data_IF_532535604627
#
_entry.id   IF_532535604627
#
_cell.length_a   1.000
_cell.length_b   1.000
_cell.length_c   1.000
_cell.angle_alpha   90.00
_cell.angle_beta   90.00
_cell.angle_gamma   90.00
#
_symmetry.space_group_name_H-M   'P 1'
#
loop_
_entity.id
_entity.type
_entity.pdbx_description
1 polymer ?
#
# COMPACT_ATOMS: atom_id res chain seq x y z
N UNK A 1 -35.29 -16.17 -13.67
CA UNK A 1 -33.96 -16.90 -14.09
C UNK A 1 -32.94 -16.16 -13.96
N UNK A 2 -31.80 -16.23 -12.70
CA UNK A 2 -30.96 -14.80 -12.65
C UNK A 2 -29.66 -16.13 -13.33
N UNK A 3 -29.16 -15.38 -14.20
CA UNK A 3 -28.06 -15.85 -15.08
C UNK A 3 -26.94 -15.09 -14.61
N UNK A 4 -25.82 -16.21 -13.69
CA UNK A 4 -24.32 -15.40 -13.15
C UNK A 4 -23.62 -15.59 -14.64
N UNK A 5 -23.63 -14.55 -15.23
CA UNK A 5 -23.03 -14.71 -17.12
C UNK A 5 -21.84 -14.47 -16.74
N UNK A 6 -20.54 -15.53 -16.70
CA UNK A 6 -19.45 -15.15 -16.67
C UNK A 6 -18.94 -15.38 -18.51
N UNK A 7 -19.45 -14.26 -19.07
CA UNK A 7 -19.58 -14.30 -20.82
C UNK A 7 -18.27 -13.50 -20.98
N UNK A 8 -16.90 -14.86 -21.58
CA UNK A 8 -16.24 -13.72 -22.79
C UNK A 8 -16.21 -12.87 -23.98
N UNK A 9 -17.83 -12.51 -23.74
CA UNK A 9 -18.04 -11.03 -25.35
C UNK A 9 -18.65 -10.06 -25.15
N UNK A 10 -18.51 -9.51 -23.45
CA UNK A 10 -19.04 -8.37 -23.15
C UNK A 10 -17.52 -8.16 -22.38
N UNK A 11 -16.24 -8.24 -21.90
CA UNK A 11 -15.69 -8.38 -20.67
C UNK A 11 -15.02 -6.83 -21.06
N UNK A 12 -15.29 -5.61 -20.62
CA UNK A 12 -14.78 -4.77 -19.49
C UNK A 12 -14.47 -4.44 -18.44
N UNK A 13 -13.27 -5.25 -18.06
CA UNK A 13 -12.92 -5.96 -16.89
C UNK A 13 -13.46 -7.27 -16.79
N UNK A 14 -11.96 -8.15 -16.86
CA UNK A 14 -12.17 -9.36 -17.06
C UNK A 14 -12.83 -10.60 -15.62
N UNK A 15 -13.41 -10.13 -14.64
CA UNK A 15 -13.93 -10.52 -13.30
C UNK A 15 -15.29 -9.96 -12.76
N UNK A 16 -15.75 -8.77 -13.86
CA UNK A 16 -16.88 -7.99 -12.93
C UNK A 16 -18.18 -8.98 -12.81
N UNK A 17 -18.47 -8.86 -11.43
CA UNK A 17 -20.18 -9.70 -10.99
C UNK A 17 -21.15 -8.70 -11.75
N UNK A 18 -21.82 -9.26 -12.58
CA UNK A 18 -23.06 -8.31 -13.08
C UNK A 18 -24.49 -8.89 -13.09
N UNK A 19 -25.22 -8.17 -12.57
CA UNK A 19 -26.77 -8.45 -12.78
C UNK A 19 -27.51 -8.14 -14.34
N UNK A 20 -27.82 -8.53 -15.36
CA UNK A 20 -28.62 -8.48 -16.27
C UNK A 20 -30.20 -9.12 -17.13
N UNK A 21 -30.44 -7.97 -17.41
CA UNK A 21 -31.79 -8.69 -18.13
C UNK A 21 -31.89 -8.78 -19.10
N UNK A 22 -32.60 -9.93 -19.92
CA UNK A 22 -32.07 -9.93 -21.35
C UNK A 22 -32.82 -11.16 -21.76
N UNK A 23 -32.84 -11.91 -23.22
CA UNK A 23 -33.38 -13.07 -23.72
C UNK A 23 -32.23 -13.67 -24.29
N UNK A 24 -32.48 -15.20 -24.43
CA UNK A 24 -31.74 -16.23 -25.36
C UNK A 24 -32.76 -16.93 -25.86
N UNK A 25 -32.86 -16.42 -27.06
CA UNK A 25 -33.93 -17.09 -27.58
C UNK A 25 -33.30 -18.34 -28.35
N UNK A 26 -31.61 -18.38 -29.11
CA UNK A 26 -31.58 -19.68 -29.79
C UNK A 26 -30.93 -20.43 -28.81
N UNK A 27 -30.36 -20.59 -27.85
CA UNK A 27 -29.61 -20.73 -26.52
C UNK A 27 -27.89 -20.68 -26.83
N UNK A 28 -28.18 -20.54 -28.00
CA UNK A 28 -26.07 -19.91 -27.96
C UNK A 28 -25.71 -18.49 -27.68
N UNK A 29 -26.85 -17.70 -27.68
CA UNK A 29 -26.29 -16.23 -27.02
C UNK A 29 -27.58 -15.52 -26.31
N UNK A 30 -27.14 -14.98 -25.27
CA UNK A 30 -28.27 -13.94 -24.49
C UNK A 30 -27.95 -12.50 -25.44
N UNK A 31 -28.53 -11.66 -25.30
CA UNK A 31 -28.84 -10.51 -26.07
C UNK A 31 -29.97 -9.82 -24.64
N UNK A 32 -29.04 -9.01 -23.88
CA UNK A 32 -28.40 -8.01 -22.93
C UNK A 32 -29.77 -6.99 -23.11
N UNK A 33 -31.32 -6.79 -22.43
CA UNK A 33 -31.49 -5.30 -23.19
C UNK A 33 -31.55 -4.38 -21.62
N UNK A 34 -31.24 -4.60 -20.48
CA UNK A 34 -30.93 -3.56 -19.24
C UNK A 34 -29.79 -4.46 -18.40
N UNK A 35 -28.59 -3.41 -17.44
CA UNK A 35 -28.22 -3.08 -16.58
C UNK A 35 -28.53 -3.21 -15.16
N UNK A 36 -28.35 -4.05 -14.25
CA UNK A 36 -28.53 -3.64 -12.69
C UNK A 36 -27.18 -3.19 -12.45
N UNK A 37 -27.25 -2.12 -11.72
CA UNK A 37 -26.48 -1.59 -10.77
C UNK A 37 -26.09 -2.22 -10.00
N UNK A 38 -24.79 -1.92 -9.37
CA UNK A 38 -24.16 -2.64 -8.03
C UNK A 38 -24.67 -1.87 -7.27
N UNK A 39 -24.97 -2.47 -5.66
CA UNK A 39 -25.15 -1.62 -4.31
C UNK A 39 -24.31 -1.38 -3.56
N UNK A 40 -24.25 -0.16 -3.00
CA UNK A 40 -23.20 0.83 -2.67
C UNK A 40 -23.20 -0.01 -1.27
N UNK A 41 -22.02 -0.05 -0.51
CA UNK A 41 -22.03 -0.54 1.04
C UNK A 41 -22.93 0.10 1.86
N UNK A 42 -23.37 -0.41 2.97
CA UNK A 42 -24.25 1.23 3.77
C UNK A 42 -23.18 1.79 4.18
N UNK A 43 -23.33 3.04 4.54
CA UNK A 43 -22.67 4.15 5.31
C UNK A 43 -22.51 3.59 6.29
N UNK A 44 -20.86 3.51 6.72
CA UNK A 44 -20.26 3.49 8.07
C UNK A 44 -21.06 4.11 9.06
N UNK A 45 -21.25 3.82 10.26
CA UNK A 45 -22.44 4.43 11.49
C UNK A 45 -21.73 5.50 11.30
N UNK A 46 -22.14 6.79 11.74
CA UNK A 46 -21.45 8.04 12.32
C UNK A 46 -20.94 8.25 14.12
N UNK A 47 -19.40 8.36 13.77
CA UNK A 47 -18.58 8.07 15.42
C UNK A 47 -19.89 8.97 16.34
N UNK A 48 -20.02 8.07 17.08
CA UNK A 48 -20.62 8.04 18.31
C UNK A 48 -19.76 9.02 19.37
N UNK A 49 -18.50 9.54 19.09
CA UNK A 49 -17.96 10.34 19.90
C UNK A 49 -17.41 11.39 19.03
N UNK A 50 -17.31 12.50 18.12
CA UNK A 50 -17.08 13.39 17.35
C UNK A 50 -15.57 14.05 18.46
N UNK A 51 -14.47 13.52 18.03
CA UNK A 51 -13.08 14.18 18.79
C UNK A 51 -13.42 15.69 18.29
N UNK A 52 -13.35 16.33 19.14
CA UNK A 52 -13.16 17.78 18.57
C UNK A 52 -11.98 18.43 18.09
N UNK A 53 -10.74 17.50 17.98
CA UNK A 53 -9.41 17.85 17.81
C UNK A 53 -9.56 17.10 16.16
N UNK A 54 -8.56 18.39 15.50
CA UNK A 54 -8.38 18.19 13.86
C UNK A 54 -7.58 16.84 13.48
N UNK A 55 -8.36 15.62 13.17
CA UNK A 55 -7.16 14.87 12.84
C UNK A 55 -6.28 15.08 11.27
N UNK A 56 -4.95 15.15 11.47
CA UNK A 56 -3.74 15.46 10.69
C UNK A 56 -3.52 14.01 10.22
N UNK A 57 -3.92 13.18 8.86
CA UNK A 57 -2.82 12.41 8.37
C UNK A 57 -1.92 12.41 6.97
N UNK A 58 -0.54 12.19 7.69
CA UNK A 58 0.39 12.31 6.23
C UNK A 58 0.26 10.80 5.40
N UNK A 59 -0.18 10.54 4.11
CA UNK A 59 0.27 9.41 3.20
C UNK A 59 0.98 9.51 2.19
N UNK A 60 2.25 8.50 2.48
CA UNK A 60 3.14 8.51 1.27
C UNK A 60 3.22 7.69 0.98
N UNK A 61 3.47 7.33 -0.51
CA UNK A 61 3.83 5.96 -1.30
C UNK A 61 4.89 5.80 -2.25
N UNK A 62 5.43 5.03 -2.18
CA UNK A 62 7.03 4.76 -3.26
C UNK A 62 6.73 4.52 -4.78
N UNK A 63 8.09 4.64 -5.08
CA UNK A 63 9.08 5.10 -5.19
C UNK A 63 9.68 5.85 -4.12
N UNK A 64 10.88 5.75 -3.47
CA UNK A 64 10.95 6.82 -2.11
C UNK A 64 12.68 7.27 -2.56
N UNK A 65 12.98 6.58 -3.82
CA UNK A 65 14.20 6.94 -3.95
C UNK A 65 13.74 7.68 -6.21
N UNK A 66 14.70 8.18 -6.70
CA UNK A 66 14.35 8.12 -8.09
C UNK A 66 15.26 6.64 -8.67
N UNK A 67 14.59 6.95 -10.33
CA UNK A 67 14.59 5.75 -10.82
C UNK A 67 16.53 5.19 -10.71
N UNK A 68 17.48 6.09 -10.65
CA UNK A 68 18.88 5.68 -11.06
C UNK A 68 19.33 6.10 -10.11
N UNK A 69 19.07 6.72 -8.69
CA UNK A 69 19.71 6.57 -7.84
C UNK A 69 19.22 6.21 -6.44
N UNK A 70 20.17 5.58 -5.35
CA UNK A 70 20.23 4.92 -3.78
C UNK A 70 19.62 6.02 -2.81
N UNK A 71 19.80 7.32 -3.57
CA UNK A 71 20.06 8.55 -2.18
C UNK A 71 18.89 8.30 -1.50
N UNK A 72 17.62 8.00 -1.83
CA UNK A 72 16.42 8.29 -0.76
C UNK A 72 15.97 9.82 -0.56
N UNK A 73 16.73 10.85 -1.51
CA UNK A 73 15.87 12.53 -1.10
C UNK A 73 15.01 12.67 -0.61
N UNK A 74 14.12 11.97 -1.78
CA UNK A 74 12.46 12.17 -1.31
C UNK A 74 12.24 11.84 0.12
N UNK A 75 12.53 10.18 0.41
CA UNK A 75 12.39 10.19 1.56
C UNK A 75 12.60 10.78 2.72
N UNK A 76 13.98 11.51 2.82
CA UNK A 76 14.37 12.39 3.98
C UNK A 76 13.65 13.96 3.81
N UNK A 77 13.51 14.21 2.93
CA UNK A 77 12.45 15.35 2.63
C UNK A 77 11.19 15.14 3.25
N UNK A 78 10.36 13.91 3.02
CA UNK A 78 9.31 13.79 3.44
C UNK A 78 9.40 13.64 5.48
N UNK A 79 10.24 13.12 5.76
CA UNK A 79 10.34 12.81 6.95
C UNK A 79 10.25 14.24 7.36
N UNK A 80 11.59 15.01 6.99
CA UNK A 80 11.30 16.31 7.12
C UNK A 80 10.56 17.27 7.46
N UNK A 81 9.86 17.17 6.74
CA UNK A 81 7.79 17.88 6.70
C UNK A 81 7.28 17.11 7.46
N UNK A 82 7.54 15.70 8.10
CA UNK A 82 6.70 15.35 9.20
C UNK A 82 7.20 15.70 10.62
N UNK A 83 8.41 15.82 10.52
CA UNK A 83 9.10 16.34 12.10
C UNK A 83 8.85 17.60 12.14
N UNK A 84 8.19 18.56 11.22
CA UNK A 84 8.14 19.87 11.18
C UNK A 84 6.24 20.10 11.70
N UNK A 85 5.62 18.81 10.74
CA UNK A 85 4.27 19.22 11.63
C UNK A 85 3.72 18.58 12.52
N UNK A 86 4.62 17.60 12.45
CA UNK A 86 4.00 16.45 13.66
C UNK A 86 2.71 15.95 13.74
N UNK A 87 2.35 15.34 12.57
CA UNK A 87 0.57 15.07 12.23
C UNK A 87 0.63 13.75 13.01
N UNK A 88 -0.68 13.11 13.34
CA UNK A 88 -1.15 12.32 14.18
C UNK A 88 -0.74 11.03 13.81
N UNK A 89 -0.80 10.85 12.16
CA UNK A 89 -0.96 9.64 11.49
C UNK A 89 0.17 9.98 10.46
N UNK A 90 1.16 8.37 10.25
CA UNK A 90 2.01 8.88 8.87
C UNK A 90 1.93 7.14 8.38
N UNK A 91 1.16 7.03 7.15
CA UNK A 91 0.67 6.05 6.48
C UNK A 91 2.30 6.20 5.17
N UNK A 92 3.15 4.80 5.50
CA UNK A 92 4.13 4.85 4.53
C UNK A 92 4.05 3.37 3.61
N UNK A 93 3.26 3.72 2.53
CA UNK A 93 3.59 2.54 1.72
C UNK A 93 4.33 2.20 0.38
N UNK A 94 5.09 1.13 0.05
CA UNK A 94 5.64 0.56 -0.87
C UNK A 94 5.58 1.12 -2.27
N UNK A 95 6.68 0.47 -3.25
CA UNK A 95 7.95 -0.07 -2.46
C UNK A 95 8.69 0.95 -2.17
N UNK A 96 9.61 0.18 -1.26
CA UNK A 96 10.29 1.16 -0.18
C UNK A 96 11.86 0.46 -0.77
N UNK A 97 12.22 -0.77 -1.38
CA UNK A 97 13.18 -1.15 -2.28
C UNK A 97 12.45 -1.69 -3.74
N UNK A 98 12.46 -0.55 -4.54
CA UNK A 98 11.79 -0.81 -5.95
C UNK A 98 12.26 -1.94 -6.88
N UNK A 99 12.20 -2.78 -7.16
CA UNK A 99 11.92 -4.21 -7.89
C UNK A 99 12.08 -3.26 -9.79
N UNK A 100 11.56 -2.37 -10.08
CA UNK A 100 11.96 -1.34 -11.04
C UNK A 100 12.88 -0.23 -11.06
N UNK A 101 13.55 -0.12 -9.80
CA UNK A 101 15.30 1.27 -9.63
C UNK A 101 15.75 -0.01 -10.61
N UNK A 102 16.79 1.26 -11.76
CA UNK A 102 17.74 0.84 -12.22
C UNK A 102 18.51 0.10 -11.71
N UNK A 103 19.55 0.52 -10.84
CA UNK A 103 20.32 -0.22 -9.92
C UNK A 103 19.57 -1.26 -8.93
N UNK A 104 18.19 -1.32 -8.82
CA UNK A 104 18.29 -3.05 -8.17
C UNK A 104 18.07 -3.43 -9.33
N UNK A 105 17.58 -3.64 -9.99
CA UNK A 105 17.31 -4.46 -11.67
C UNK A 105 18.45 -4.74 -12.51
N UNK A 106 19.62 -4.15 -12.09
CA UNK A 106 20.65 -4.01 -12.75
C UNK A 106 22.08 -5.16 -11.82
N UNK A 107 21.50 -4.94 -10.43
CA UNK A 107 22.13 -5.52 -9.39
C UNK A 107 23.33 -4.89 -9.16
N UNK A 108 23.65 -3.64 -9.08
CA UNK A 108 24.38 -2.17 -9.22
C UNK A 108 24.52 -1.76 -7.71
N UNK A 109 23.49 -2.34 -6.49
CA UNK A 109 24.10 -2.24 -5.14
C UNK A 109 25.00 -2.50 -4.48
N UNK A 110 25.92 -2.30 -3.47
CA UNK A 110 26.92 -2.91 -2.74
C UNK A 110 26.02 -3.82 -1.03
N UNK A 111 24.75 -3.85 -1.40
CA UNK A 111 24.32 -4.27 -0.17
C UNK A 111 23.04 -5.09 -0.33
N UNK A 112 22.52 -6.48 0.61
CA UNK A 112 21.67 -6.83 0.18
C UNK A 112 20.18 -5.97 0.37
N UNK A 113 19.13 -6.29 -0.63
CA UNK A 113 17.87 -6.00 -0.16
C UNK A 113 17.45 -5.78 0.44
N UNK A 114 17.51 -6.94 2.02
CA UNK A 114 17.10 -7.26 3.01
C UNK A 114 17.81 -6.03 4.15
N UNK A 115 19.05 -5.70 3.78
CA UNK A 115 19.82 -5.08 4.24
C UNK A 115 19.31 -3.53 3.95
N UNK A 116 19.43 -2.84 2.88
CA UNK A 116 18.88 -1.62 2.20
C UNK A 116 17.74 -1.22 2.84
N UNK A 117 16.35 -2.44 2.58
CA UNK A 117 15.23 -2.08 3.42
C UNK A 117 15.58 -2.25 5.12
N UNK A 118 15.79 -2.46 5.87
CA UNK A 118 15.91 -2.91 7.05
C UNK A 118 16.51 -1.20 8.01
N UNK A 119 17.68 -0.76 6.54
CA UNK A 119 18.53 0.42 6.96
C UNK A 119 17.43 1.74 7.14
N UNK A 120 16.46 1.70 5.81
CA UNK A 120 15.67 2.86 5.66
C UNK A 120 14.50 2.56 6.41
N UNK A 121 13.96 1.06 7.13
CA UNK A 121 12.96 0.84 8.49
C UNK A 121 13.74 1.64 9.53
N UNK A 122 15.33 1.85 9.65
CA UNK A 122 15.67 2.17 11.01
C UNK A 122 15.58 3.62 11.02
N UNK A 123 15.75 4.19 9.67
CA UNK A 123 15.55 5.57 9.67
C UNK A 123 14.71 6.31 9.80
N UNK A 124 13.52 6.00 9.10
CA UNK A 124 11.95 6.28 9.40
C UNK A 124 11.12 6.03 10.98
N UNK A 125 12.00 4.35 11.44
CA UNK A 125 11.80 4.13 12.99
C UNK A 125 12.26 5.29 14.09
N UNK A 126 13.50 5.94 13.19
CA UNK A 126 14.77 6.83 13.85
C UNK A 126 14.00 8.19 13.99
N UNK A 127 12.95 9.02 12.92
CA UNK A 127 11.91 9.75 12.92
C UNK A 127 11.08 9.68 13.81
N UNK A 128 10.29 8.66 13.60
CA UNK A 128 9.51 8.26 14.78
C UNK A 128 9.58 7.98 15.95
N UNK A 129 10.34 7.40 16.59
CA UNK A 129 10.50 7.37 18.25
C UNK A 129 11.11 8.92 18.86
N UNK A 130 10.94 9.89 17.92
CA UNK A 130 11.22 11.39 18.46
C UNK A 130 10.18 12.08 18.48
N UNK A 131 8.87 11.27 17.85
CA UNK A 131 7.70 12.02 17.66
C UNK A 131 6.83 11.15 18.58
N UNK A 132 5.10 12.04 18.82
CA UNK A 132 4.03 11.50 19.13
C UNK A 132 3.47 10.73 18.04
N UNK A 133 3.74 11.35 16.79
CA UNK A 133 3.01 10.67 15.67
C UNK A 133 3.17 9.35 15.73
N UNK A 134 2.02 8.79 15.37
CA UNK A 134 1.97 6.80 14.67
C UNK A 134 2.61 6.63 13.58
N UNK A 135 3.35 5.71 13.11
CA UNK A 135 3.92 5.68 11.81
C UNK A 135 3.67 4.26 11.60
N UNK A 136 2.91 4.02 10.30
CA UNK A 136 2.18 2.22 9.81
C UNK A 136 3.19 2.52 8.26
N UNK A 137 3.74 1.32 8.20
CA UNK A 137 4.16 0.92 6.69
C UNK A 137 3.69 -0.70 6.44
N UNK A 138 2.92 -0.71 4.72
CA UNK A 138 2.52 -0.92 4.32
C UNK A 138 3.56 -2.00 3.28
N UNK A 139 3.52 -2.78 2.80
CA UNK A 139 3.87 -3.55 1.95
C UNK A 139 3.76 -3.05 0.06
N UNK A 140 4.41 -3.26 -0.76
CA UNK A 140 3.70 -3.71 -2.17
C UNK A 140 4.51 -4.87 -2.94
N UNK A 141 3.84 -5.00 -3.86
CA UNK A 141 4.56 -6.16 -4.59
C UNK A 141 5.42 -5.84 -5.46
N UNK A 142 6.08 -4.39 -5.24
CA UNK A 142 7.35 -4.02 -6.12
C UNK A 142 8.30 -4.09 -5.02
N UNK A 143 8.17 -4.18 -3.40
CA UNK A 143 9.09 -4.79 -2.79
C UNK A 143 9.88 -5.85 -3.11
N UNK A 144 11.06 -5.70 -3.61
CA UNK A 144 12.05 -6.62 -4.44
C UNK A 144 12.49 -7.70 -3.19
N UNK A 145 12.71 -7.36 -1.63
CA UNK A 145 13.01 -7.92 -0.72
C UNK A 145 11.76 -8.87 0.03
N UNK A 146 10.64 -9.02 -0.66
CA UNK A 146 8.94 -8.82 0.05
C UNK A 146 8.43 -10.42 -0.53
N UNK A 147 7.53 -10.72 -0.18
CA UNK A 147 6.36 -11.73 -0.94
C UNK A 147 5.81 -10.75 -1.60
N UNK A 148 6.10 -10.77 -3.28
CA UNK A 148 5.12 -10.74 -4.02
C UNK A 148 4.12 -10.67 -4.72
N UNK A 149 3.05 -11.89 -3.81
CA UNK A 149 1.72 -12.21 -3.98
C UNK A 149 1.25 -11.30 -3.39
N UNK A 150 -0.30 -11.08 -4.31
CA UNK A 150 -1.23 -10.45 -3.08
C UNK A 150 -2.69 -11.27 -2.77
N UNK A 151 -3.13 -11.13 -1.35
CA UNK A 151 -2.69 -10.33 -0.58
C UNK A 151 -1.16 -10.34 0.26
N UNK A 152 -0.19 -9.21 0.15
CA UNK A 152 1.14 -9.38 0.97
C UNK A 152 0.76 -9.54 2.49
N UNK A 153 1.20 -10.05 3.10
CA UNK A 153 1.59 -9.88 5.07
C UNK A 153 2.64 -9.07 5.19
N UNK A 154 2.08 -8.84 6.74
CA UNK A 154 2.80 -7.36 6.74
C UNK A 154 4.58 -7.65 7.39
N UNK A 155 5.12 -6.27 6.78
CA UNK A 155 6.37 -6.91 7.51
C UNK A 155 6.98 -7.27 8.78
N UNK A 156 7.69 -8.32 8.60
CA UNK A 156 8.39 -8.71 10.09
C UNK A 156 9.35 -7.96 10.75
N UNK A 157 8.96 -7.65 12.13
CA UNK A 157 9.87 -7.06 12.48
C UNK A 157 11.04 -7.06 13.43
N UNK A 158 10.82 -8.71 13.25
CA UNK A 158 12.09 -9.74 14.02
C UNK A 158 12.89 -9.93 12.66
N UNK A 159 12.56 -10.23 11.80
CA UNK A 159 14.00 -9.86 10.65
C UNK A 159 14.59 -8.60 10.04
N UNK A 160 13.88 -7.78 10.10
CA UNK A 160 14.23 -6.37 10.41
C UNK A 160 15.12 -6.02 11.40
N UNK A 161 15.11 -6.89 12.51
CA UNK A 161 16.36 -6.53 13.82
C UNK A 161 17.46 -7.45 13.54
N UNK A 162 17.02 -8.14 12.99
CA UNK A 162 17.70 -9.41 13.02
C UNK A 162 18.88 -8.90 12.20
N UNK A 163 18.48 -8.50 10.37
CA UNK A 163 19.19 -8.11 9.53
C UNK A 163 19.92 -7.12 10.48
N UNK A 164 19.16 -6.12 10.63
CA UNK A 164 20.85 -4.56 11.53
C UNK A 164 21.48 -4.97 12.20
N UNK A 165 20.97 -6.40 13.25
CA UNK A 165 22.02 -6.53 14.51
C UNK A 165 22.96 -7.69 13.66
N UNK A 166 23.27 -8.01 12.31
CA UNK A 166 23.92 -8.80 11.55
C UNK A 166 25.15 -7.70 11.17
N UNK A 167 24.42 -6.84 10.20
CA UNK A 167 24.70 -5.71 9.73
C UNK A 167 26.08 -4.92 10.90
N UNK A 168 25.47 -5.03 11.91
CA UNK A 168 26.77 -4.29 14.15
C UNK A 168 27.30 -5.19 13.83
N UNK A 169 27.20 -6.89 13.42
CA UNK A 169 27.91 -7.91 13.93
C UNK A 169 29.10 -7.94 12.66
N UNK A 170 28.71 -7.60 11.76
CA UNK A 170 29.83 -6.97 11.05
C UNK A 170 31.33 -5.86 10.70
N UNK A 171 30.41 -4.71 11.19
CA UNK A 171 31.46 -3.59 11.45
C UNK A 171 32.76 -4.41 12.42
N UNK A 172 33.41 -4.73 12.14
CA UNK A 172 34.62 -5.32 12.84
C UNK A 172 35.25 -4.50 13.95
N UNK A 173 35.29 -3.31 13.78
CA UNK A 173 36.10 -2.30 14.74
C UNK A 173 35.61 -1.78 16.22
N UNK A 174 33.96 -2.07 16.53
CA UNK A 174 33.16 -1.72 17.16
C UNK A 174 33.39 -1.82 18.87
N UNK A 175 33.49 -0.70 20.24
CA UNK A 175 33.36 -1.25 21.30
C UNK A 175 32.21 -1.69 21.72
N UNK A 176 32.49 -2.96 22.58
CA UNK A 176 31.17 -3.84 22.90
C UNK A 176 29.78 -3.12 23.58
N UNK A 177 30.59 -2.14 24.45
CA UNK A 177 28.86 -1.09 24.67
C UNK A 177 28.90 -0.10 24.08
N UNK A 178 29.57 0.08 22.99
CA UNK A 178 28.88 1.08 21.98
C UNK A 178 27.73 -0.13 20.84
N UNK A 179 27.99 -1.53 20.66
CA UNK A 179 27.47 -2.11 19.85
C UNK A 179 25.87 -2.44 20.75
N UNK A 180 25.98 -2.33 21.83
CA UNK A 180 25.41 -2.67 22.84
C UNK A 180 24.05 -1.74 22.54
N UNK A 181 24.31 -0.59 22.83
CA UNK A 181 23.77 1.04 22.68
C UNK A 181 22.53 0.88 21.68
N UNK A 182 23.67 0.84 20.35
CA UNK A 182 23.26 0.62 19.04
C UNK A 182 21.92 -0.24 19.23
N UNK A 183 21.95 -1.38 19.37
CA UNK A 183 21.26 -2.75 19.54
C UNK A 183 19.82 -2.08 20.26
N UNK A 184 19.90 -1.44 21.46
CA UNK A 184 18.83 -0.94 21.92
C UNK A 184 18.00 0.31 21.70
N UNK A 185 18.98 1.06 20.63
CA UNK A 185 18.29 2.13 20.04
C UNK A 185 17.57 1.49 18.92
N UNK A 186 17.97 -0.05 17.85
CA UNK A 186 17.19 -0.13 16.83
C UNK A 186 15.70 -0.72 17.51
N UNK A 187 16.15 -1.46 18.96
CA UNK A 187 14.74 -1.79 19.27
C UNK A 187 13.76 -0.97 19.51
N UNK A 188 13.90 0.49 19.83
CA UNK A 188 13.24 1.31 19.94
C UNK A 188 12.90 1.94 18.97
N UNK A 189 13.17 1.90 17.38
CA UNK A 189 13.44 2.27 16.46
C UNK A 189 12.51 1.87 16.08
N UNK A 190 12.78 0.86 16.01
CA UNK A 190 11.46 -0.63 15.20
C UNK A 190 10.02 -0.70 15.71
N UNK A 191 10.17 -1.11 17.25
CA UNK A 191 8.99 -0.95 18.25
C UNK A 191 7.47 0.58 18.20
N UNK A 192 8.40 1.56 17.09
CA UNK A 192 8.03 2.95 17.26
C UNK A 192 6.57 2.61 15.62
N UNK A 193 7.15 1.89 15.10
CA UNK A 193 6.69 1.45 14.09
C UNK A 193 5.56 0.45 14.08
N UNK A 194 4.18 0.44 13.42
CA UNK A 194 3.21 -0.10 13.21
C UNK A 194 3.18 -1.03 11.85
N UNK A 195 3.30 -2.29 11.81
CA UNK A 195 3.35 -3.04 10.22
C UNK A 195 1.98 -3.55 9.90
N UNK A 196 1.40 -3.11 8.68
CA UNK A 196 -0.05 -3.55 7.86
C UNK A 196 0.50 -4.38 6.66
N UNK A 197 -0.55 -5.49 6.57
CA UNK A 197 -0.90 -6.33 5.22
C UNK A 197 -1.42 -4.99 3.82
N UNK A 198 -0.98 -5.65 2.79
CA UNK A 198 -1.44 -4.95 1.82
C UNK A 198 -2.60 -6.35 0.91
N UNK A 199 -4.18 -5.91 0.90
CA UNK A 199 -4.56 -4.54 1.19
C UNK A 199 -4.37 -4.93 3.40
N UNK A 200 -4.88 -3.41 3.83
CA UNK A 200 -5.96 -3.74 5.06
C UNK A 200 -6.62 -2.70 4.86
N UNK A 201 -6.76 -2.33 6.26
CA UNK A 201 -8.19 -2.06 6.58
C UNK A 201 -8.02 -0.86 7.80
N UNK A 202 -8.06 0.27 8.40
CA UNK A 202 -7.89 0.63 9.67
C UNK A 202 -8.20 1.37 9.73
N UNK A 203 -8.94 1.89 11.30
CA UNK A 203 -9.79 2.47 11.66
C UNK A 203 -9.22 3.89 12.63
N UNK A 204 -9.20 4.97 12.51
CA UNK A 204 -8.70 6.26 13.56
C UNK A 204 -9.39 7.04 13.96
N UNK A 205 -9.96 7.25 14.91
CA UNK A 205 -10.68 7.97 15.53
C UNK A 205 -12.50 7.67 14.77
N UNK A 206 -12.63 6.90 14.06
CA UNK A 206 -13.80 6.46 13.63
C UNK A 206 -13.59 6.50 12.22
N UNK A 207 -12.60 6.73 11.96
CA UNK A 207 -12.80 7.09 10.35
C UNK A 207 -11.80 5.66 9.88
N UNK A 208 -12.31 4.99 8.79
CA UNK A 208 -12.41 3.75 8.28
C UNK A 208 -11.44 3.94 7.06
N UNK A 209 -10.55 4.11 6.91
CA UNK A 209 -9.61 3.74 5.95
C UNK A 209 -9.23 2.55 5.45
N UNK A 210 -9.35 2.24 4.17
CA UNK A 210 -9.11 0.89 3.23
C UNK A 210 -7.79 1.58 2.29
N UNK A 211 -7.31 0.38 2.68
CA UNK A 211 -5.88 0.67 1.82
C UNK A 211 -5.27 -0.23 0.96
N UNK A 212 -4.42 -0.22 0.23
CA UNK A 212 -3.80 -1.03 -0.87
C UNK A 212 -2.35 0.00 -1.51
N UNK A 213 -1.68 -0.97 -1.81
CA UNK A 213 -0.26 -0.49 -2.76
C UNK A 213 -0.50 -1.07 -4.52
N UNK A 214 -1.61 -1.71 -4.32
CA UNK A 214 -1.76 -1.90 -6.02
C UNK A 214 -2.23 -1.37 -6.60
N UNK A 215 -1.98 -1.02 -8.08
CA UNK A 215 -2.50 0.19 -8.61
C UNK A 215 -4.13 -0.32 -9.48
N UNK A 216 -5.11 -0.64 -8.32
CA UNK A 216 -6.24 -1.54 -8.94
C UNK A 216 -6.64 -0.70 -10.24
N UNK A 217 -6.96 0.78 -10.13
CA UNK A 217 -7.48 2.03 -10.53
C UNK A 217 -6.69 2.00 -12.69
N UNK A 218 -5.62 2.14 -12.37
CA UNK A 218 -5.06 2.06 -13.33
C UNK A 218 -5.13 0.38 -14.32
N UNK A 219 -5.25 -0.45 -13.44
CA UNK A 219 -4.92 -1.95 -14.01
C UNK A 219 -6.54 -2.32 -14.48
N UNK A 220 -7.87 -1.72 -13.68
CA UNK A 220 -8.86 -1.68 -14.39
C UNK A 220 -9.28 -0.76 -15.44
N UNK A 221 -8.74 0.29 -15.07
CA UNK A 221 -9.20 1.55 -16.11
C UNK A 221 -8.27 0.98 -17.66
N UNK A 222 -7.29 -0.14 -18.10
CA UNK A 222 -6.83 -0.27 -18.72
C UNK A 222 -7.49 -1.08 -19.45
N UNK A 223 -9.02 -1.86 -19.11
CA UNK A 223 -9.47 -2.78 -19.61
C UNK A 223 -11.19 -2.74 -18.98
N UNK A 224 -11.85 -1.10 -19.01
CA UNK A 224 -12.70 -0.58 -18.98
C UNK A 224 -13.58 -0.76 -20.06
N UNK A 225 -14.95 -0.54 -20.62
CA UNK A 225 -15.79 -0.64 -21.55
C UNK A 225 -16.81 0.26 -20.60
N UNK A 226 -17.43 1.52 -21.65
CA UNK A 226 -17.78 2.49 -20.87
C UNK A 226 -18.96 3.11 -22.03
N UNK A 227 -20.67 3.03 -21.54
CA UNK A 227 -21.13 3.68 -22.76
C UNK A 227 -22.11 4.82 -21.77
N UNK A 228 -22.03 6.42 -22.62
CA UNK A 228 -21.74 6.59 -23.96
C UNK A 228 -20.47 6.61 -23.56
N UNK A 229 -19.19 6.12 -25.35
CA UNK A 229 -18.07 6.43 -24.60
C UNK A 229 -17.77 7.79 -24.87
N UNK A 230 -16.47 7.80 -24.07
CA UNK A 230 -15.88 9.18 -23.76
C UNK A 230 -16.54 10.10 -22.84
N UNK A 231 -17.52 9.64 -22.27
CA UNK A 231 -17.90 9.91 -20.55
C UNK A 231 -16.90 10.58 -19.51
N UNK A 232 -17.17 11.88 -18.96
CA UNK A 232 -15.90 12.27 -18.71
C UNK A 232 -15.63 11.76 -17.24
N UNK A 233 -16.44 11.24 -16.90
CA UNK A 233 -15.49 10.63 -15.21
C UNK A 233 -15.29 9.07 -15.34
N UNK A 234 -14.04 8.94 -16.19
CA UNK A 234 -13.50 7.72 -15.87
C UNK A 234 -13.04 7.28 -14.44
N UNK A 235 -12.77 8.10 -13.51
CA UNK A 235 -12.46 8.01 -12.24
C UNK A 235 -13.33 7.46 -10.93
N UNK A 236 -14.25 8.34 -11.17
CA UNK A 236 -15.69 8.04 -10.41
C UNK A 236 -16.39 6.77 -11.05
N UNK A 237 -16.17 6.29 -12.13
CA UNK A 237 -16.90 4.76 -12.58
C UNK A 237 -15.92 3.50 -11.74
N UNK A 238 -14.53 3.99 -12.13
CA UNK A 238 -13.46 2.95 -11.54
C UNK A 238 -13.67 2.57 -10.05
N UNK A 239 -13.92 3.78 -9.21
CA UNK A 239 -14.26 3.51 -7.82
C UNK A 239 -15.27 3.00 -7.39
N UNK A 240 -16.32 3.40 -8.19
CA UNK A 240 -17.65 3.00 -8.59
C UNK A 240 -17.71 1.47 -8.69
N UNK A 241 -17.06 0.94 -9.61
CA UNK A 241 -17.00 -0.83 -9.84
C UNK A 241 -15.91 -1.17 -8.49
N UNK A 242 -15.31 -0.76 -8.17
CA UNK A 242 -14.44 -0.99 -6.60
C UNK A 242 -15.06 -1.11 -5.27
N UNK A 243 -16.36 0.10 -5.14
CA UNK A 243 -17.57 0.00 -3.93
C UNK A 243 -18.74 -0.92 -4.23
N UNK A 244 -18.72 -1.64 -5.57
CA UNK A 244 -20.15 -2.16 -5.74
C UNK A 244 -19.88 -3.95 -5.77
N UNK A 245 -18.31 -4.06 -5.95
CA UNK A 245 -18.26 -5.52 -5.93
C UNK A 245 -17.22 -6.12 -4.99
N UNK A 246 -18.02 -5.94 -3.88
CA UNK A 246 -17.73 -6.32 -2.48
C UNK A 246 -18.18 -7.72 -2.32
#
# INVERSE_FOLDING_TARGET
MFFFCFSKLICGLWLKVVAVKGKNPTGGQFIASSFYEGILPPPVPEPKNVQTETLSIFIAVGPFTTSESDSYEPLTDFLSQVSKEKPNLVVLMGPFVDAKNDLIEKCEIHETFQELFARKINEIGECAKRLSTKFVIIPSQRDVHHNCVYPQPPFCSKDIMNTLNSVINKKKNQSAKLAQKERDDIDKNISSLQFFSDPCTLDVNGFTLGMTSTDVLFQMGGEEIAHPPGSADKMGRLVKNILTQQ
#
